data_IF_298612939385
#
_entry.id   IF_298612939385
#
_cell.length_a   1.000
_cell.length_b   1.000
_cell.length_c   1.000
_cell.angle_alpha   90.00
_cell.angle_beta   90.00
_cell.angle_gamma   90.00
#
_symmetry.space_group_name_H-M   'P 1'
#
loop_
_entity.id
_entity.type
_entity.pdbx_description
1 polymer ?
#
# COMPACT_ATOMS: atom_id res chain seq x y z
N UNK A 1 -15.27 7.62 45.00
CA UNK A 1 -14.30 6.62 44.07
C UNK A 1 -14.79 6.51 43.37
N UNK A 2 -14.68 7.30 41.94
CA UNK A 2 -15.07 7.24 40.75
C UNK A 2 -15.12 5.36 39.81
N UNK A 3 -13.89 4.92 40.52
CA UNK A 3 -13.74 3.65 40.27
C UNK A 3 -14.16 2.52 40.75
N UNK A 4 -15.02 2.72 41.93
CA UNK A 4 -16.07 1.30 42.40
C UNK A 4 -17.23 1.13 41.01
N UNK A 5 -17.98 2.37 40.13
CA UNK A 5 -18.51 2.48 39.99
C UNK A 5 -18.43 2.09 38.47
N UNK A 6 -17.40 1.59 38.15
CA UNK A 6 -16.61 1.48 36.51
C UNK A 6 -16.25 0.46 36.78
N UNK A 7 -16.42 -0.81 37.80
CA UNK A 7 -16.58 -1.69 38.37
C UNK A 7 -17.52 -3.10 37.53
N UNK A 8 -18.49 -2.99 37.69
CA UNK A 8 -19.21 -3.50 37.04
C UNK A 8 -20.41 -2.61 35.49
N UNK A 9 -20.65 -3.16 35.03
CA UNK A 9 -21.40 -2.51 33.27
C UNK A 9 -22.63 -1.91 33.72
N UNK A 10 -23.78 -2.41 34.65
CA UNK A 10 -24.41 -2.14 34.78
C UNK A 10 -24.41 -0.46 35.88
N UNK A 11 -23.44 -0.06 36.77
CA UNK A 11 -23.24 1.09 37.42
C UNK A 11 -22.76 1.84 36.57
N UNK A 12 -21.81 1.47 35.78
CA UNK A 12 -21.26 2.50 34.79
C UNK A 12 -22.35 2.59 33.80
N UNK A 13 -23.47 2.24 33.23
CA UNK A 13 -24.44 2.68 32.71
C UNK A 13 -25.43 3.53 33.43
N UNK A 14 -25.34 3.73 34.59
CA UNK A 14 -25.98 4.68 35.47
C UNK A 14 -25.41 5.75 35.67
N UNK A 15 -23.80 5.61 35.39
CA UNK A 15 -22.90 6.94 35.57
C UNK A 15 -22.97 7.90 34.12
N UNK A 16 -22.68 7.02 32.78
CA UNK A 16 -22.26 7.74 31.89
C UNK A 16 -23.26 6.70 31.05
N UNK A 17 -24.26 7.63 29.95
CA UNK A 17 -24.81 7.11 29.05
C UNK A 17 -23.80 7.63 27.28
N UNK A 18 -23.85 6.92 26.25
CA UNK A 18 -23.53 7.10 25.06
C UNK A 18 -24.69 8.37 24.49
N UNK A 19 -24.06 9.28 24.44
CA UNK A 19 -25.25 10.66 23.62
C UNK A 19 -24.84 10.67 22.30
N UNK A 20 -23.72 10.22 21.98
CA UNK A 20 -23.61 10.34 20.54
C UNK A 20 -22.15 9.51 20.12
N UNK A 21 -22.24 8.90 19.02
CA UNK A 21 -20.78 7.61 18.45
C UNK A 21 -21.00 8.20 17.01
N UNK A 22 -19.29 8.58 16.49
CA UNK A 22 -19.38 8.28 15.30
C UNK A 22 -18.27 7.23 14.58
N UNK A 23 -18.52 6.24 13.85
CA UNK A 23 -17.63 5.59 13.58
C UNK A 23 -16.43 5.92 12.51
N UNK A 24 -15.56 5.70 12.40
CA UNK A 24 -14.56 5.85 11.00
C UNK A 24 -15.08 4.90 9.96
N UNK A 25 -15.14 5.26 8.43
CA UNK A 25 -15.46 4.31 7.85
C UNK A 25 -14.53 3.42 7.21
N UNK A 26 -13.39 4.40 7.30
CA UNK A 26 -12.00 4.26 6.62
C UNK A 26 -10.55 3.91 7.29
N UNK A 27 -10.17 3.32 7.18
CA UNK A 27 -8.50 3.37 7.52
C UNK A 27 -8.01 4.73 7.47
N UNK A 28 -7.85 5.01 6.56
CA UNK A 28 -7.36 6.49 5.90
C UNK A 28 -7.37 7.85 6.70
N UNK A 29 -8.99 7.86 6.68
CA UNK A 29 -9.53 8.72 7.63
C UNK A 29 -9.39 9.09 8.94
N UNK A 30 -9.22 7.39 9.86
CA UNK A 30 -8.54 7.21 11.18
C UNK A 30 -7.08 7.24 10.75
N UNK A 31 -6.42 7.44 10.48
CA UNK A 31 -5.13 7.67 10.00
C UNK A 31 -4.57 9.14 9.98
N UNK A 32 -5.63 9.88 9.03
CA UNK A 32 -5.35 11.37 9.17
C UNK A 32 -6.23 12.06 10.33
N UNK A 33 -6.86 11.63 10.91
CA UNK A 33 -7.36 12.02 12.26
C UNK A 33 -6.23 11.96 13.14
N UNK A 34 -5.62 10.30 12.98
CA UNK A 34 -4.82 10.16 14.47
C UNK A 34 -3.79 11.29 14.56
N UNK A 35 -3.03 11.77 13.03
CA UNK A 35 -2.58 12.44 12.75
C UNK A 35 -1.87 13.50 12.98
N UNK A 36 -3.70 13.79 12.63
CA UNK A 36 -4.01 15.61 12.99
C UNK A 36 -3.72 15.64 14.41
N UNK A 37 -4.44 14.85 15.29
CA UNK A 37 -4.26 14.20 16.59
C UNK A 37 -2.88 14.85 17.41
N UNK A 38 -2.28 14.07 16.82
CA UNK A 38 -1.15 14.40 17.06
C UNK A 38 -0.18 15.62 16.93
N UNK A 39 -0.26 16.35 15.92
CA UNK A 39 0.04 17.57 15.35
C UNK A 39 -0.83 18.80 16.26
N UNK A 40 -1.77 18.84 16.96
CA UNK A 40 -2.59 19.30 17.63
C UNK A 40 -3.72 20.31 17.10
N UNK A 41 -4.14 19.44 15.97
CA UNK A 41 -5.32 19.94 15.15
C UNK A 41 -6.96 19.03 15.08
N UNK A 42 -7.37 19.79 15.13
CA UNK A 42 -8.70 18.92 14.51
C UNK A 42 -8.99 18.02 13.36
N UNK A 43 -9.58 17.31 13.11
CA UNK A 43 -10.23 16.36 12.30
C UNK A 43 -11.16 17.60 11.67
N UNK A 44 -11.62 17.43 10.14
CA UNK A 44 -13.00 17.79 9.33
C UNK A 44 -14.13 17.12 10.46
N UNK A 45 -13.83 15.76 10.79
CA UNK A 45 -15.07 14.88 10.80
C UNK A 45 -15.11 15.46 12.34
N UNK A 46 -14.36 15.36 13.21
CA UNK A 46 -14.26 16.08 14.72
C UNK A 46 -15.01 17.20 14.65
N UNK A 47 -14.50 18.14 14.21
CA UNK A 47 -15.19 19.49 14.16
C UNK A 47 -16.89 19.58 13.44
N UNK A 48 -17.38 18.29 12.44
CA UNK A 48 -18.37 18.44 12.17
C UNK A 48 -19.53 18.07 13.30
N UNK A 49 -18.95 16.89 13.68
CA UNK A 49 -19.42 16.00 15.13
C UNK A 49 -19.64 16.69 15.93
N UNK A 50 -18.70 17.59 16.39
CA UNK A 50 -18.56 18.73 17.58
C UNK A 50 -19.86 19.95 17.42
N UNK A 51 -20.31 20.16 16.44
CA UNK A 51 -20.76 21.03 15.68
C UNK A 51 -22.33 20.67 15.89
N UNK A 52 -22.77 19.02 15.85
CA UNK A 52 -24.06 18.73 15.82
C UNK A 52 -24.37 18.77 17.20
N UNK A 53 -23.01 18.21 18.40
CA UNK A 53 -23.99 17.85 19.64
C UNK A 53 -23.07 18.64 20.72
N UNK A 54 -22.42 19.72 20.43
CA UNK A 54 -22.03 20.96 21.45
C UNK A 54 -22.75 22.36 20.92
N UNK A 55 -24.26 22.49 21.72
CA UNK A 55 -25.23 23.25 21.51
C UNK A 55 -24.03 24.94 21.79
N UNK A 56 -24.10 25.84 21.05
CA UNK A 56 -23.39 27.41 21.63
C UNK A 56 -21.88 27.71 21.74
N UNK A 57 -20.88 26.91 21.42
CA UNK A 57 -19.66 27.71 21.40
C UNK A 57 -18.87 27.23 19.95
N UNK A 58 -18.33 28.46 19.76
CA UNK A 58 -17.09 28.31 18.36
C UNK A 58 -16.35 27.31 18.12
N UNK A 59 -16.04 26.34 17.79
CA UNK A 59 -14.86 25.31 18.04
C UNK A 59 -13.98 25.85 18.22
N UNK A 60 -13.45 26.61 18.35
CA UNK A 60 -12.16 27.07 18.63
C UNK A 60 -12.03 27.72 20.33
N UNK A 61 -13.41 27.79 21.16
CA UNK A 61 -13.33 28.02 22.44
C UNK A 61 -14.32 26.91 23.71
N UNK A 62 -14.29 25.90 23.12
CA UNK A 62 -14.86 25.36 23.85
C UNK A 62 -14.02 24.85 25.20
N UNK A 63 -13.61 25.48 26.32
CA UNK A 63 -13.13 25.47 27.49
C UNK A 63 -12.96 23.73 28.04
N UNK A 64 -11.62 23.25 27.29
CA UNK A 64 -11.66 21.48 27.50
C UNK A 64 -10.92 21.68 29.21
N UNK A 65 -11.41 21.07 30.64
CA UNK A 65 -11.31 20.82 31.74
C UNK A 65 -10.26 19.97 31.57
N UNK A 66 -8.99 19.78 32.43
CA UNK A 66 -8.46 18.69 32.39
C UNK A 66 -8.18 18.37 33.58
N UNK A 67 -8.09 17.25 34.53
CA UNK A 67 -8.19 16.76 35.99
C UNK A 67 -8.35 15.51 36.41
N UNK A 68 -7.79 15.22 37.47
CA UNK A 68 -7.12 14.11 37.30
C UNK A 68 -9.10 12.97 37.74
N UNK A 69 -9.87 13.36 38.10
CA UNK A 69 -10.86 13.02 38.05
C UNK A 69 -11.63 12.46 37.13
N UNK A 70 -11.43 13.66 35.99
CA UNK A 70 -11.56 13.35 34.36
C UNK A 70 -10.68 12.43 33.25
N UNK A 71 -9.51 11.94 33.98
CA UNK A 71 -8.59 10.79 33.83
C UNK A 71 -9.18 9.57 34.13
N UNK A 72 -10.09 9.12 35.71
CA UNK A 72 -10.45 8.54 36.16
C UNK A 72 -11.34 7.96 35.30
N UNK A 73 -12.41 8.97 35.26
CA UNK A 73 -13.55 8.86 34.48
C UNK A 73 -13.73 8.12 32.92
N UNK A 74 -12.02 8.71 32.58
CA UNK A 74 -11.88 8.26 30.78
C UNK A 74 -10.90 6.90 30.97
N UNK A 75 -10.45 6.35 32.54
CA UNK A 75 -9.96 5.54 32.57
C UNK A 75 -11.33 4.22 32.36
N UNK A 76 -12.21 4.75 33.50
CA UNK A 76 -13.36 3.35 33.24
C UNK A 76 -14.12 3.51 32.42
N UNK A 77 -14.49 4.51 31.36
CA UNK A 77 -14.80 4.39 30.07
C UNK A 77 -14.27 4.07 29.15
N UNK A 78 -12.83 3.43 29.27
CA UNK A 78 -11.72 2.83 28.26
C UNK A 78 -12.26 1.05 28.64
N UNK A 79 -12.54 1.30 30.32
CA UNK A 79 -12.39 -0.10 30.55
C UNK A 79 -13.64 -1.00 29.96
N UNK A 80 -14.48 -0.16 30.25
CA UNK A 80 -16.23 -1.04 29.86
C UNK A 80 -16.50 -0.44 27.94
N UNK A 81 -15.89 -0.23 27.38
CA UNK A 81 -15.89 0.50 26.08
C UNK A 81 -16.51 -0.36 25.37
N UNK A 82 -16.20 -1.58 25.21
CA UNK A 82 -16.89 -2.37 24.27
C UNK A 82 -18.35 -2.71 24.72
N UNK A 83 -18.59 -2.98 26.22
CA UNK A 83 -20.26 -2.83 26.64
C UNK A 83 -20.80 -1.70 26.53
N UNK A 84 -20.25 -0.23 26.35
CA UNK A 84 -20.63 1.45 26.26
C UNK A 84 -21.53 1.48 24.90
N UNK A 85 -20.33 0.86 23.85
CA UNK A 85 -20.51 1.59 22.40
C UNK A 85 -21.32 0.16 22.12
N UNK A 86 -22.80 0.52 21.27
CA UNK A 86 -23.82 -0.09 20.63
C UNK A 86 -22.95 0.15 19.49
N UNK A 87 -22.98 -1.23 18.98
CA UNK A 87 -22.36 -1.33 16.59
C UNK A 87 -20.85 -1.23 16.95
N UNK A 88 -20.30 -2.06 17.34
CA UNK A 88 -18.70 -2.44 17.61
C UNK A 88 -18.56 -3.87 17.80
N UNK A 89 -18.80 -5.24 17.07
CA UNK A 89 -18.08 -6.09 18.13
C UNK A 89 -16.65 -5.84 18.04
N UNK A 90 -16.81 -6.84 19.18
CA UNK A 90 -15.28 -6.93 19.92
C UNK A 90 -14.57 -7.79 19.48
N UNK A 91 -14.56 -8.39 18.29
CA UNK A 91 -13.67 -9.23 17.80
C UNK A 91 -12.95 -8.21 16.40
N UNK A 92 -13.41 -6.99 16.33
CA UNK A 92 -13.14 -5.93 15.10
C UNK A 92 -12.11 -4.54 15.65
N UNK A 93 -12.08 -4.72 17.07
CA UNK A 93 -11.15 -4.12 17.76
C UNK A 93 -10.12 -3.95 17.47
N UNK A 94 -9.65 -5.22 18.07
CA UNK A 94 -8.60 -5.46 18.24
C UNK A 94 -7.60 -5.23 16.14
N UNK A 95 -8.44 -6.20 15.52
CA UNK A 95 -7.75 -5.62 13.97
C UNK A 95 -7.33 -4.15 13.72
N UNK A 96 -8.48 -3.47 13.91
CA UNK A 96 -8.35 -2.18 13.75
C UNK A 96 -7.48 -1.35 14.20
N UNK A 97 -7.30 -1.62 15.59
CA UNK A 97 -6.17 -1.03 16.58
C UNK A 97 -4.97 -1.49 15.68
N UNK A 98 -4.48 -2.44 15.35
CA UNK A 98 -3.54 -3.04 14.70
C UNK A 98 -3.21 -2.57 13.21
N UNK A 99 -4.16 -2.36 12.83
CA UNK A 99 -3.78 -1.81 11.38
C UNK A 99 -3.63 -0.33 11.11
N UNK A 100 -4.32 0.76 12.16
CA UNK A 100 -4.14 1.70 12.61
C UNK A 100 -2.55 1.93 13.45
N UNK A 101 -2.10 1.24 14.25
CA UNK A 101 -1.15 1.24 14.66
C UNK A 101 0.10 0.95 13.71
N UNK A 102 0.25 -0.03 12.96
CA UNK A 102 0.86 -0.26 11.66
C UNK A 102 1.31 0.64 10.76
N UNK A 103 -0.05 1.16 10.02
CA UNK A 103 -0.14 2.95 9.30
C UNK A 103 0.57 3.80 9.34
N UNK A 104 -0.07 4.33 11.21
CA UNK A 104 0.58 5.40 12.04
C UNK A 104 2.49 5.20 12.12
N UNK A 105 2.81 3.93 12.48
CA UNK A 105 4.25 3.77 12.82
C UNK A 105 4.86 3.98 11.45
N UNK A 106 4.20 2.83 10.47
CA UNK A 106 4.71 3.56 9.16
C UNK A 106 4.52 4.82 8.16
N UNK A 107 3.69 5.38 8.76
CA UNK A 107 3.42 7.32 8.48
C UNK A 107 4.55 7.89 9.08
N UNK A 108 4.82 7.58 10.09
CA UNK A 108 6.41 7.81 11.11
C UNK A 108 7.67 7.74 10.51
N UNK A 109 7.65 6.35 10.27
CA UNK A 109 8.75 5.32 9.54
C UNK A 109 9.00 5.82 7.75
N UNK A 110 8.53 6.33 7.01
CA UNK A 110 8.15 6.80 5.93
C UNK A 110 9.50 6.73 4.86
N UNK A 111 10.66 7.00 5.84
CA UNK A 111 12.09 6.61 4.64
C UNK A 111 13.08 5.62 5.74
N UNK A 112 12.35 4.55 5.49
CA UNK A 112 14.00 3.46 5.78
C UNK A 112 14.30 3.36 4.49
N UNK A 113 15.62 3.50 4.96
CA UNK A 113 16.54 3.55 3.36
C UNK A 113 16.81 1.76 3.36
N UNK A 114 16.49 1.15 4.26
CA UNK A 114 16.42 -0.66 4.06
C UNK A 114 15.44 -1.24 2.80
N UNK A 115 14.39 -0.97 2.39
CA UNK A 115 13.25 -1.20 1.90
C UNK A 115 14.14 -1.02 0.09
N UNK A 116 14.56 0.34 -0.04
CA UNK A 116 14.73 1.19 -1.16
C UNK A 116 16.12 -0.26 -2.11
N UNK A 117 17.21 -0.79 -0.86
CA UNK A 117 18.22 -1.05 -1.05
C UNK A 117 17.91 -2.85 -1.35
N UNK A 118 16.44 -2.82 -0.85
CA UNK A 118 16.60 -4.46 -1.10
C UNK A 118 15.60 -4.55 -2.44
N UNK A 119 14.68 -3.88 -2.95
CA UNK A 119 14.48 -3.73 -4.50
C UNK A 119 15.96 -3.56 -5.62
N UNK A 120 16.79 -2.75 -5.05
CA UNK A 120 17.67 -2.53 -6.24
C UNK A 120 18.56 -4.19 -6.17
N UNK A 121 18.84 -4.60 -5.19
CA UNK A 121 19.19 -5.95 -5.28
C UNK A 121 18.49 -6.95 -6.35
N UNK A 122 17.12 -6.86 -5.65
CA UNK A 122 15.96 -7.92 -6.67
C UNK A 122 16.03 -7.46 -8.08
N UNK A 123 16.35 -5.72 -8.42
CA UNK A 123 16.78 -5.40 -9.68
C UNK A 123 17.62 -5.91 -10.44
N UNK A 124 18.79 -5.92 -9.70
CA UNK A 124 19.86 -6.65 -10.66
C UNK A 124 19.55 -8.43 -10.48
N UNK A 125 19.82 -8.68 -9.35
CA UNK A 125 19.26 -10.18 -9.60
C UNK A 125 18.63 -10.52 -10.52
N UNK A 126 17.24 -9.67 -11.03
CA UNK A 126 16.41 -9.84 -11.85
C UNK A 126 16.77 -9.79 -13.45
N UNK A 127 17.87 -8.69 -13.18
CA UNK A 127 18.59 -7.95 -15.01
C UNK A 127 19.89 -9.47 -14.98
N UNK A 128 20.32 -9.85 -14.32
CA UNK A 128 21.04 -11.16 -14.14
C UNK A 128 20.41 -12.49 -14.70
N UNK A 129 19.44 -12.83 -14.30
CA UNK A 129 18.81 -13.51 -14.92
C UNK A 129 17.74 -13.81 -15.93
N UNK A 130 17.67 -12.23 -16.59
CA UNK A 130 16.97 -11.86 -17.70
C UNK A 130 18.06 -12.59 -18.82
N UNK A 131 19.35 -12.24 -18.90
CA UNK A 131 20.52 -12.29 -19.28
C UNK A 131 20.79 -13.43 -20.00
N UNK A 132 20.57 -14.49 -18.96
CA UNK A 132 20.86 -16.31 -19.04
C UNK A 132 19.59 -16.68 -19.56
N UNK A 133 18.19 -15.99 -19.63
CA UNK A 133 17.17 -16.67 -20.14
C UNK A 133 17.45 -15.92 -21.59
N UNK A 134 17.55 -14.66 -21.87
CA UNK A 134 17.18 -14.90 -23.29
C UNK A 134 18.88 -15.25 -24.27
N UNK A 135 19.73 -15.34 -23.56
CA UNK A 135 20.71 -16.15 -24.25
C UNK A 135 19.99 -17.76 -24.43
N UNK A 136 19.26 -18.01 -23.56
CA UNK A 136 18.94 -20.02 -23.66
C UNK A 136 18.07 -20.18 -24.56
N UNK A 137 16.90 -18.83 -24.96
CA UNK A 137 16.11 -18.55 -25.57
C UNK A 137 16.68 -18.10 -27.37
N UNK A 138 17.51 -17.43 -27.33
CA UNK A 138 18.40 -17.13 -28.24
C UNK A 138 18.50 -18.42 -28.87
N UNK A 139 19.54 -19.47 -28.39
CA UNK A 139 20.20 -20.66 -29.02
C UNK A 139 19.21 -21.28 -29.56
N UNK A 140 18.45 -21.63 -28.69
CA UNK A 140 16.97 -22.14 -29.10
C UNK A 140 16.09 -22.28 -30.63
N UNK A 141 16.27 -20.80 -30.90
CA UNK A 141 15.45 -20.14 -31.86
C UNK A 141 16.35 -20.49 -32.99
N UNK A 142 17.76 -20.30 -32.92
CA UNK A 142 19.16 -21.08 -33.64
C UNK A 142 18.79 -21.93 -34.15
N UNK A 143 18.88 -23.35 -33.47
CA UNK A 143 18.62 -24.73 -33.26
C UNK A 143 17.39 -24.87 -34.60
N UNK A 144 16.28 -24.42 -34.02
CA UNK A 144 15.04 -24.80 -33.90
C UNK A 144 15.04 -23.95 -35.85
N UNK A 145 15.14 -22.78 -36.14
CA UNK A 145 14.89 -22.41 -37.54
C UNK A 145 16.41 -22.76 -38.15
N UNK A 146 17.42 -23.36 -37.68
CA UNK A 146 18.77 -23.83 -38.42
C UNK A 146 17.96 -24.83 -39.02
N UNK A 147 17.67 -25.71 -38.60
CA UNK A 147 16.74 -26.91 -39.56
C UNK A 147 15.93 -26.51 -40.66
N UNK A 148 15.23 -25.54 -40.44
CA UNK A 148 14.53 -24.91 -42.08
C UNK A 148 15.84 -24.18 -42.69
N UNK A 149 16.60 -23.69 -42.35
CA UNK A 149 17.44 -22.84 -42.95
C UNK A 149 19.04 -22.04 -42.08
N UNK A 150 19.91 -23.44 -42.25
CA UNK A 150 21.09 -23.40 -42.01
C UNK A 150 22.27 -22.15 -41.97
N UNK A 151 22.14 -22.26 -43.53
CA UNK A 151 22.84 -21.07 -43.81
C UNK A 151 22.91 -19.65 -42.90
N UNK A 152 21.62 -19.35 -42.57
CA UNK A 152 21.59 -17.70 -42.05
C UNK A 152 22.19 -17.97 -40.98
N UNK A 153 22.20 -19.23 -40.01
CA UNK A 153 22.59 -19.52 -38.75
C UNK A 153 24.09 -19.31 -38.72
N UNK A 154 24.52 -18.97 -40.05
CA UNK A 154 26.40 -19.20 -40.08
C UNK A 154 26.45 -17.70 -40.03
N UNK A 155 26.15 -17.14 -41.27
CA UNK A 155 25.99 -15.60 -41.50
C UNK A 155 25.55 -14.25 -40.70
N UNK A 156 24.28 -14.60 -39.60
CA UNK A 156 24.07 -13.58 -38.37
C UNK A 156 24.76 -14.21 -37.56
N UNK A 157 25.52 -13.58 -36.50
CA UNK A 157 26.12 -14.14 -35.46
C UNK A 157 25.48 -13.50 -34.16
N UNK A 158 24.90 -12.18 -34.57
CA UNK A 158 24.29 -11.89 -33.20
C UNK A 158 22.05 -12.16 -33.72
N UNK A 159 22.05 -12.80 -32.11
CA UNK A 159 20.81 -13.34 -31.76
C UNK A 159 20.07 -12.84 -31.57
N UNK A 160 20.00 -11.32 -32.10
CA UNK A 160 18.78 -10.21 -31.42
C UNK A 160 18.70 -10.02 -32.78
N UNK A 161 19.74 -9.70 -33.99
CA UNK A 161 19.56 -9.36 -35.85
C UNK A 161 18.79 -10.79 -36.04
N UNK A 162 19.32 -12.43 -35.50
CA UNK A 162 18.67 -13.21 -36.00
C UNK A 162 17.71 -13.46 -35.94
N UNK A 163 17.25 -13.30 -34.45
CA UNK A 163 15.50 -13.29 -34.33
C UNK A 163 14.40 -12.34 -34.98
N UNK A 164 15.18 -11.36 -35.34
CA UNK A 164 14.25 -9.90 -36.08
C UNK A 164 14.70 -10.88 -37.64
N UNK A 165 15.47 -11.33 -38.17
CA UNK A 165 15.89 -11.88 -39.80
C UNK A 165 14.45 -13.01 -39.57
N UNK A 166 14.93 -13.76 -38.60
CA UNK A 166 13.53 -14.80 -38.89
C UNK A 166 12.26 -14.43 -38.83
N UNK A 167 11.82 -13.81 -37.88
CA UNK A 167 10.70 -13.09 -38.11
C UNK A 167 10.11 -12.36 -39.37
N UNK A 168 10.58 -11.63 -40.19
CA UNK A 168 10.78 -10.81 -41.11
C UNK A 168 10.71 -12.19 -42.46
N UNK A 169 11.57 -12.75 -42.87
CA UNK A 169 11.58 -13.43 -43.58
C UNK A 169 10.52 -14.92 -43.09
N UNK A 170 10.34 -15.49 -42.59
CA UNK A 170 9.29 -16.90 -42.71
C UNK A 170 9.73 -18.09 -42.95
N UNK A 171 9.49 -18.05 -44.49
CA UNK A 171 9.87 -19.26 -45.50
C UNK A 171 11.30 -18.45 -46.48
N UNK A 172 12.29 -19.48 -46.83
CA UNK A 172 13.00 -19.42 -47.74
C UNK A 172 12.69 -18.88 -49.32
N UNK A 173 11.48 -19.30 -49.73
CA UNK A 173 10.94 -18.44 -50.92
C UNK A 173 11.00 -17.08 -50.83
N UNK A 174 10.68 -16.31 -49.69
CA UNK A 174 10.63 -14.98 -49.10
C UNK A 174 11.98 -14.23 -49.27
N UNK A 175 13.06 -14.99 -48.87
CA UNK A 175 14.32 -14.98 -48.91
C UNK A 175 14.87 -13.85 -49.85
N UNK A 176 14.56 -14.14 -51.25
CA UNK A 176 14.98 -13.47 -52.59
C UNK A 176 14.17 -12.42 -52.76
N UNK A 177 12.96 -12.19 -52.24
CA UNK A 177 12.15 -10.60 -52.16
C UNK A 177 12.35 -9.52 -51.42
N UNK A 178 13.59 -9.70 -50.01
CA UNK A 178 13.40 -9.28 -49.14
C UNK A 178 15.00 -8.56 -49.89
N UNK A 179 14.76 -7.14 -49.10
CA UNK A 179 16.13 -5.96 -49.30
C UNK A 179 16.32 -6.30 -47.68
N UNK A 180 17.52 -6.84 -47.54
CA UNK A 180 18.70 -6.76 -46.47
C UNK A 180 18.83 -4.87 -45.83
N UNK A 181 18.58 -4.06 -46.52
CA UNK A 181 18.68 -2.88 -45.94
C UNK A 181 18.21 -2.54 -45.02
N UNK A 182 16.71 -2.80 -44.39
CA UNK A 182 15.79 -2.78 -43.39
C UNK A 182 16.71 -3.26 -42.40
N UNK A 183 17.42 -4.38 -42.55
CA UNK A 183 17.91 -5.29 -40.99
C UNK A 183 19.09 -4.16 -40.45
N UNK A 184 19.62 -3.63 -41.56
CA UNK A 184 21.16 -2.76 -41.12
C UNK A 184 20.70 -1.39 -40.39
N UNK A 185 19.73 -0.52 -41.37
CA UNK A 185 19.21 0.71 -40.57
C UNK A 185 18.26 0.70 -39.02
N UNK A 186 17.19 -0.37 -39.10
CA UNK A 186 17.45 -0.50 -37.71
C UNK A 186 17.97 -1.29 -36.58
N UNK A 187 19.08 -1.51 -36.57
CA UNK A 187 20.59 -1.29 -35.09
C UNK A 187 21.01 -0.24 -35.63
N UNK A 188 21.22 1.15 -36.20
CA UNK A 188 21.41 2.24 -36.25
C UNK A 188 20.86 3.57 -35.62
N UNK A 189 19.33 2.96 -35.35
CA UNK A 189 18.72 3.67 -34.49
C UNK A 189 18.80 3.29 -32.87
N UNK A 190 19.33 4.47 -32.13
CA UNK A 190 19.52 3.95 -30.80
C UNK A 190 18.26 4.15 -29.74
#
# INVERSE_FOLDING_TARGET
>A
DLWKNFSCVDTARQVVKLKAFSKFENTLEALEAATLLIDGKASKGLRKFLRVYCENETLGKIDCIHNNAIMNLMRGVRNQLTELISGLPVQDMAPMSLGLSHSLSRYKLKFTREKVDTMIVQAIDLLDDLGKELNTYAMRVLEWYGWHFPELTKIIQDNILYARAVKLMGDRVNAASMLLPSMVLYTMLP
#
